data_IF_293889333925
#
_entry.id   IF_293889333925
#
_cell.length_a   1.000
_cell.length_b   1.000
_cell.length_c   1.000
_cell.angle_alpha   90.00
_cell.angle_beta   90.00
_cell.angle_gamma   90.00
#
_symmetry.space_group_name_H-M   'P 1'
#
loop_
_entity.id
_entity.type
_entity.pdbx_description
1 polymer ?
#
# COMPACT_ATOMS: atom_id res chain seq x y z
N UNK A 1 7.51 -32.02 -21.48
CA UNK A 1 5.69 -31.86 -20.73
C UNK A 1 5.88 -30.53 -20.81
N UNK A 2 4.68 -30.51 -21.52
CA UNK A 2 4.28 -28.45 -21.91
C UNK A 2 3.72 -28.18 -20.75
N UNK A 3 4.07 -26.82 -20.28
CA UNK A 3 3.52 -26.29 -19.11
C UNK A 3 2.36 -25.61 -19.76
N UNK A 4 1.24 -26.27 -19.04
CA UNK A 4 -0.23 -25.56 -19.50
C UNK A 4 -0.11 -24.22 -18.63
N UNK A 5 0.07 -23.52 -18.99
CA UNK A 5 0.14 -21.72 -18.98
C UNK A 5 -1.59 -21.69 -19.54
N UNK A 6 -2.30 -21.64 -18.21
CA UNK A 6 -4.17 -21.35 -19.08
C UNK A 6 -3.29 -19.91 -18.56
N UNK A 7 -4.08 -19.34 -19.82
CA UNK A 7 -4.00 -18.48 -19.95
C UNK A 7 -5.56 -17.41 -19.41
N UNK A 8 -5.31 -16.91 -17.95
CA UNK A 8 -6.16 -16.59 -17.24
C UNK A 8 -7.39 -15.80 -17.94
N UNK A 9 -8.27 -15.87 -18.24
CA UNK A 9 -8.91 -15.10 -18.86
C UNK A 9 -9.87 -14.36 -18.34
N UNK A 10 -9.48 -12.69 -18.25
CA UNK A 10 -9.85 -11.94 -17.48
C UNK A 10 -11.50 -11.52 -18.30
N UNK A 11 -12.56 -12.21 -17.76
CA UNK A 11 -13.81 -11.58 -18.29
C UNK A 11 -14.32 -10.47 -17.75
N UNK A 12 -14.00 -9.22 -18.25
CA UNK A 12 -14.53 -7.68 -17.59
C UNK A 12 -15.28 -7.78 -18.61
N UNK A 13 -16.55 -7.53 -17.70
CA UNK A 13 -18.17 -7.71 -17.51
C UNK A 13 -18.56 -6.36 -18.60
N UNK A 14 -17.13 -5.09 -18.50
CA UNK A 14 -17.14 -3.90 -19.03
C UNK A 14 -17.29 -3.94 -20.28
N UNK A 15 -18.12 -3.09 -21.14
CA UNK A 15 -18.68 -2.74 -22.50
C UNK A 15 -17.82 -1.69 -22.81
N UNK A 16 -16.93 -0.82 -21.87
CA UNK A 16 -16.23 0.24 -22.66
C UNK A 16 -14.67 0.36 -21.50
N UNK A 17 -13.72 0.36 -22.19
CA UNK A 17 -12.79 0.66 -20.79
C UNK A 17 -11.83 1.77 -21.24
N UNK A 18 -11.16 3.02 -20.22
CA UNK A 18 -10.06 3.45 -20.78
C UNK A 18 -9.07 3.32 -19.56
N UNK A 19 -7.67 2.98 -20.14
CA UNK A 19 -6.54 2.50 -19.37
C UNK A 19 -5.74 3.79 -19.41
N UNK A 20 -5.44 3.86 -17.81
CA UNK A 20 -4.40 4.78 -17.12
C UNK A 20 -3.15 3.63 -16.66
N UNK A 21 -2.22 4.24 -16.99
CA UNK A 21 -0.88 3.45 -16.81
C UNK A 21 0.13 4.48 -16.11
N UNK A 22 1.08 4.00 -15.03
CA UNK A 22 2.36 4.27 -14.88
C UNK A 22 3.28 3.98 -15.98
N UNK A 23 4.00 5.11 -16.26
CA UNK A 23 5.07 4.48 -17.63
C UNK A 23 6.42 3.83 -17.06
N UNK A 24 6.13 3.40 -15.59
CA UNK A 24 7.38 2.12 -15.31
C UNK A 24 7.22 0.91 -15.45
N UNK A 25 5.23 1.19 -15.91
CA UNK A 25 4.89 -0.48 -16.09
C UNK A 25 4.51 -0.98 -17.91
N UNK A 26 5.14 -0.02 -18.43
CA UNK A 26 4.23 0.28 -20.16
C UNK A 26 4.12 -1.23 -20.38
N UNK A 27 5.51 -2.17 -20.54
CA UNK A 27 5.35 -3.44 -21.39
C UNK A 27 4.32 -3.88 -20.74
N UNK A 28 4.36 -4.19 -19.29
CA UNK A 28 2.96 -4.86 -18.70
C UNK A 28 1.97 -4.47 -19.20
N UNK A 29 1.39 -3.04 -18.94
CA UNK A 29 0.53 -2.70 -19.45
C UNK A 29 -0.22 -3.07 -20.36
N UNK A 30 0.22 -2.62 -21.64
CA UNK A 30 0.42 -3.57 -23.09
C UNK A 30 0.11 -5.22 -22.75
N UNK A 31 0.55 -5.42 -22.48
CA UNK A 31 0.20 -6.84 -22.37
C UNK A 31 -1.21 -7.29 -21.69
N UNK A 32 -1.08 -6.54 -20.76
CA UNK A 32 -2.36 -6.69 -19.91
C UNK A 32 -3.94 -5.94 -20.75
N UNK A 33 -3.38 -5.08 -21.64
CA UNK A 33 -4.44 -4.26 -22.81
C UNK A 33 -4.56 -5.43 -23.82
N UNK A 34 -3.60 -5.75 -23.92
CA UNK A 34 -3.89 -7.29 -24.71
C UNK A 34 -4.85 -8.23 -24.67
N UNK A 35 -5.01 -8.25 -23.52
CA UNK A 35 -5.63 -9.98 -23.03
C UNK A 35 -6.92 -9.11 -22.59
N UNK A 36 -7.16 -7.87 -22.60
CA UNK A 36 -8.55 -7.64 -22.11
C UNK A 36 -9.69 -7.50 -23.27
N UNK A 37 -11.13 -8.07 -22.42
CA UNK A 37 -12.15 -8.67 -23.61
C UNK A 37 -13.05 -7.56 -23.76
N UNK A 38 -12.66 -6.14 -23.82
CA UNK A 38 -13.36 -4.96 -23.91
C UNK A 38 -13.20 -3.85 -24.91
N UNK A 39 -14.08 -3.08 -25.39
CA UNK A 39 -14.03 -2.17 -26.41
C UNK A 39 -13.14 -0.99 -25.31
N UNK A 40 -11.66 -1.19 -25.83
CA UNK A 40 -10.82 0.27 -25.32
C UNK A 40 -11.43 1.37 -25.86
N UNK A 41 -11.55 2.61 -25.59
CA UNK A 41 -11.46 4.07 -25.66
C UNK A 41 -9.79 4.75 -25.99
N UNK A 42 -9.21 4.13 -25.15
CA UNK A 42 -7.54 4.65 -25.29
C UNK A 42 -7.11 4.36 -24.24
N UNK A 43 -5.86 4.74 -24.29
CA UNK A 43 -4.74 4.82 -23.10
C UNK A 43 -4.32 5.99 -22.89
N UNK A 44 -3.61 6.18 -21.17
CA UNK A 44 -3.35 7.46 -20.91
C UNK A 44 -1.87 6.85 -20.07
N UNK A 45 -0.70 6.91 -20.48
CA UNK A 45 0.35 6.79 -19.47
C UNK A 45 0.78 8.25 -18.98
N UNK A 46 0.96 8.05 -17.38
CA UNK A 46 1.49 9.07 -16.73
C UNK A 46 2.28 8.82 -15.89
N UNK A 47 3.38 9.61 -15.21
CA UNK A 47 4.56 9.12 -14.52
C UNK A 47 3.90 9.47 -12.74
N UNK A 48 3.80 8.44 -12.45
CA UNK A 48 3.12 7.73 -11.22
C UNK A 48 4.46 8.18 -9.76
N UNK A 49 4.67 9.31 -9.42
CA UNK A 49 5.26 9.15 -8.38
C UNK A 49 4.80 10.56 -7.45
N UNK A 50 5.61 11.04 -6.36
CA UNK A 50 4.69 11.22 -4.72
C UNK A 50 4.62 12.75 -5.74
N UNK A 51 5.24 13.73 -6.43
CA UNK A 51 5.25 14.87 -6.75
C UNK A 51 4.50 14.99 -7.89
N UNK A 52 4.13 13.95 -8.47
CA UNK A 52 2.76 13.93 -9.52
C UNK A 52 1.67 13.65 -8.81
N UNK A 53 1.57 13.47 -7.87
CA UNK A 53 0.42 13.31 -6.79
C UNK A 53 -0.63 14.49 -6.26
N UNK A 54 -1.66 14.95 -7.87
CA UNK A 54 -1.76 15.93 -8.06
C UNK A 54 -2.74 16.32 -8.51
N UNK A 55 -3.92 17.43 -8.00
CA UNK A 55 -5.25 17.73 -8.64
C UNK A 55 -4.97 17.94 -10.59
N UNK A 56 -3.69 18.57 -11.04
CA UNK A 56 -3.32 18.48 -12.36
C UNK A 56 -3.82 17.27 -12.97
N UNK A 57 -3.14 16.08 -12.40
CA UNK A 57 -3.24 14.72 -13.03
C UNK A 57 -4.46 14.50 -13.11
N UNK A 58 -4.81 14.87 -12.02
CA UNK A 58 -7.03 14.40 -12.13
C UNK A 58 -7.39 15.10 -13.06
N UNK A 59 -7.02 16.22 -13.55
CA UNK A 59 -7.46 17.38 -14.50
C UNK A 59 -7.36 16.31 -16.05
N UNK A 60 -6.20 16.15 -15.95
CA UNK A 60 -5.43 15.32 -17.10
C UNK A 60 -6.24 14.20 -17.78
N UNK A 61 -6.11 13.04 -16.41
CA UNK A 61 -7.03 11.87 -16.98
C UNK A 61 -8.67 12.22 -17.15
N UNK A 62 -9.14 13.21 -16.57
CA UNK A 62 -10.60 13.59 -16.75
C UNK A 62 -10.57 14.24 -18.39
N UNK A 63 -9.77 15.03 -18.82
CA UNK A 63 -9.45 15.15 -20.26
C UNK A 63 -9.39 14.37 -20.95
N UNK A 64 -8.82 13.75 -20.94
CA UNK A 64 -8.33 12.39 -21.72
C UNK A 64 -9.68 11.27 -21.62
N UNK A 65 -10.42 11.45 -20.97
CA UNK A 65 -11.74 10.67 -21.01
C UNK A 65 -12.56 11.58 -21.64
N UNK A 66 -12.99 12.60 -21.46
CA UNK A 66 -13.64 13.50 -21.96
C UNK A 66 -13.54 13.30 -23.75
N UNK A 67 -11.91 13.75 -24.17
CA UNK A 67 -11.20 13.50 -25.31
C UNK A 67 -11.85 11.92 -26.20
N UNK A 68 -11.61 10.74 -25.50
CA UNK A 68 -12.27 9.48 -26.02
C UNK A 68 -13.50 9.48 -25.37
N UNK A 69 -14.36 10.59 -25.86
CA UNK A 69 -15.77 10.43 -25.81
C UNK A 69 -16.70 9.17 -24.37
N UNK A 70 -15.27 9.02 -23.47
CA UNK A 70 -16.27 7.99 -22.53
C UNK A 70 -17.16 8.69 -22.27
N UNK A 71 -18.51 7.54 -21.46
CA UNK A 71 -19.57 7.79 -20.95
C UNK A 71 -19.66 7.63 -19.63
N UNK A 72 -20.69 7.40 -18.92
CA UNK A 72 -21.13 6.77 -17.88
C UNK A 72 -20.87 5.42 -17.49
N UNK A 73 -20.87 4.92 -18.58
CA UNK A 73 -20.49 3.48 -18.49
C UNK A 73 -19.08 2.85 -18.45
N UNK A 74 -18.82 3.77 -19.00
CA UNK A 74 -17.16 3.61 -19.49
C UNK A 74 -16.50 2.87 -17.69
N UNK A 75 -15.59 2.06 -18.15
CA UNK A 75 -14.72 2.01 -16.74
C UNK A 75 -13.14 2.47 -17.00
N UNK A 76 -13.10 3.08 -15.52
CA UNK A 76 -11.30 3.42 -15.75
C UNK A 76 -10.26 2.36 -15.31
N UNK A 77 -9.40 1.93 -15.75
CA UNK A 77 -8.56 0.72 -15.77
C UNK A 77 -7.37 1.39 -14.90
N UNK A 78 -6.74 1.47 -13.56
CA UNK A 78 -5.97 1.97 -13.11
C UNK A 78 -4.63 0.72 -12.91
N UNK A 79 -3.77 0.71 -13.89
CA UNK A 79 -2.12 0.15 -13.92
C UNK A 79 -1.20 0.75 -13.33
N UNK A 80 -0.55 0.42 -11.72
CA UNK A 80 0.54 1.23 -11.03
C UNK A 80 0.55 0.60 -9.47
N UNK A 81 1.57 1.76 -8.65
CA UNK A 81 1.22 1.66 -7.57
C UNK A 81 0.02 2.22 -6.68
N UNK A 82 0.40 2.64 -5.83
CA UNK A 82 -0.57 3.29 -4.45
C UNK A 82 -0.59 5.01 -5.63
N UNK A 83 0.08 5.70 -5.87
CA UNK A 83 -0.04 6.99 -6.84
C UNK A 83 -1.52 7.08 -7.75
N UNK A 84 -0.67 5.93 -8.88
CA UNK A 84 -1.79 5.89 -10.07
C UNK A 84 -3.14 4.93 -9.49
N UNK A 85 -3.39 4.47 -8.63
CA UNK A 85 -4.30 4.22 -7.75
C UNK A 85 -5.47 5.30 -7.19
N UNK A 86 -4.44 6.19 -6.18
CA UNK A 86 -5.06 6.74 -5.91
C UNK A 86 -5.64 8.14 -6.68
N UNK A 87 -4.92 8.81 -7.77
CA UNK A 87 -5.11 9.19 -9.01
C UNK A 87 -6.27 8.94 -9.57
N UNK A 88 -5.95 7.66 -10.28
CA UNK A 88 -7.19 7.55 -10.60
C UNK A 88 -8.58 6.93 -10.41
N UNK A 89 -8.74 7.07 -8.80
CA UNK A 89 -9.47 6.71 -7.94
C UNK A 89 -10.48 7.93 -7.77
N UNK A 90 -9.65 9.45 -7.87
CA UNK A 90 -10.58 10.53 -7.65
C UNK A 90 -10.84 10.91 -9.01
N UNK A 91 -10.46 10.72 -10.02
CA UNK A 91 -10.59 10.88 -11.17
C UNK A 91 -11.80 10.23 -11.69
N UNK A 92 -12.05 9.08 -11.26
CA UNK A 92 -12.68 8.05 -12.01
C UNK A 92 -14.30 8.59 -10.39
N UNK A 93 -14.50 9.10 -9.41
CA UNK A 93 -15.14 9.94 -8.37
C UNK A 93 -15.79 11.18 -9.19
N UNK A 94 -14.90 11.79 -9.68
CA UNK A 94 -15.03 13.29 -10.02
C UNK A 94 -15.53 12.99 -11.68
N UNK A 95 -15.02 11.85 -12.63
CA UNK A 95 -15.90 12.35 -14.24
C UNK A 95 -17.15 12.07 -14.00
N UNK A 96 -17.83 13.01 -14.33
CA UNK A 96 -18.94 12.98 -14.91
C UNK A 96 -20.08 12.20 -13.59
N UNK A 97 -19.58 12.85 -12.56
CA UNK A 97 -19.95 12.41 -11.45
C UNK A 97 -20.19 11.07 -10.52
N UNK A 98 -18.99 10.69 -11.52
CA UNK A 98 -18.53 9.11 -10.81
C UNK A 98 -18.32 8.14 -11.82
N UNK A 99 -17.87 7.35 -11.92
CA UNK A 99 -17.87 6.15 -12.94
C UNK A 99 -16.88 5.20 -12.09
N UNK A 100 -17.41 3.54 -12.73
CA UNK A 100 -16.57 2.68 -11.84
C UNK A 100 -14.64 2.48 -12.82
N UNK A 101 -13.90 2.30 -11.61
CA UNK A 101 -13.06 1.95 -11.68
C UNK A 101 -12.63 0.56 -11.39
N UNK A 102 -11.58 0.52 -12.35
CA UNK A 102 -10.92 -1.43 -11.18
C UNK A 102 -9.30 -0.66 -11.32
N UNK A 103 -8.53 -1.89 -10.81
CA UNK A 103 -7.18 -1.79 -10.11
C UNK A 103 -6.19 -2.42 -10.57
N UNK A 104 -4.97 -2.64 -11.28
CA UNK A 104 -4.03 -3.77 -11.47
C UNK A 104 -3.03 -3.17 -10.75
N UNK A 105 -2.56 -3.45 -9.05
CA UNK A 105 -1.96 -3.25 -8.52
C UNK A 105 -0.45 -3.41 -9.22
N UNK A 106 0.96 -2.58 -9.22
CA UNK A 106 1.72 -3.39 -9.55
C UNK A 106 2.98 -3.25 -8.45
N UNK A 107 2.88 -2.77 -7.53
CA UNK A 107 4.13 -2.92 -6.27
C UNK A 107 2.77 -3.54 -5.14
N UNK A 108 4.12 -4.24 -4.51
CA UNK A 108 4.00 -5.11 -3.44
C UNK A 108 3.25 -3.99 -2.24
N UNK A 109 3.03 -3.16 -2.18
CA UNK A 109 2.78 -2.06 -1.23
C UNK A 109 1.13 -2.25 -1.63
N UNK A 110 0.88 -1.56 -3.01
CA UNK A 110 -0.46 -1.63 -3.51
C UNK A 110 -1.38 -2.79 -3.59
N UNK A 111 -0.43 -4.01 -3.51
CA UNK A 111 -1.68 -5.27 -3.77
C UNK A 111 -1.73 -5.74 -2.21
N UNK A 112 -0.89 -5.31 -1.28
CA UNK A 112 -1.44 -5.50 -0.09
C UNK A 112 -2.24 -4.28 0.97
N UNK A 113 -2.04 -3.06 0.85
CA UNK A 113 -2.48 -2.58 1.07
C UNK A 113 -3.52 -1.15 0.38
N UNK A 114 -2.58 -0.12 -0.70
CA UNK A 114 -3.23 1.17 -1.25
C UNK A 114 -4.21 0.86 -2.10
N UNK A 115 -4.05 -0.48 -2.85
CA UNK A 115 -5.77 -0.35 -3.46
C UNK A 115 -6.67 -1.10 -2.82
N UNK A 116 -6.76 -1.05 -1.13
CA UNK A 116 -7.73 -1.70 -0.80
C UNK A 116 -8.23 -0.28 0.12
N UNK A 117 -9.49 -0.08 0.14
CA UNK A 117 -10.12 0.74 1.25
C UNK A 117 -10.54 1.82 0.69
N UNK A 118 -10.76 2.11 -0.37
CA UNK A 118 -11.19 2.93 -1.28
C UNK A 118 -11.15 4.51 -0.84
N UNK A 119 -10.19 4.48 0.42
CA UNK A 119 -9.54 6.22 0.14
C UNK A 119 -8.40 6.48 -1.25
N UNK A 120 -8.94 7.62 -2.00
CA UNK A 120 -8.03 8.20 -3.04
C UNK A 120 -8.18 9.59 -2.72
N UNK A 121 -6.61 9.94 -3.25
CA UNK A 121 -6.78 11.47 -3.30
C UNK A 121 -5.45 11.70 -3.63
N UNK A 122 -4.94 13.30 -3.59
CA UNK A 122 -4.23 13.95 -3.80
C UNK A 122 -3.09 14.94 -2.99
N UNK A 123 -2.63 15.72 -3.16
CA UNK A 123 -1.57 16.48 -2.35
C UNK A 123 -1.84 17.82 -3.04
N UNK A 124 -1.75 18.68 -1.79
CA UNK A 124 -1.80 20.20 -1.66
C UNK A 124 -1.17 20.90 -1.12
N UNK A 125 -0.11 21.86 -2.14
CA UNK A 125 1.01 22.42 -0.81
C UNK A 125 1.53 21.94 0.07
N UNK A 126 2.25 20.83 -0.61
CA UNK A 126 2.81 20.00 -0.13
C UNK A 126 2.63 18.76 0.90
N UNK A 127 1.04 19.14 1.13
CA UNK A 127 0.63 17.84 2.34
C UNK A 127 0.05 17.56 1.59
N UNK A 128 -0.08 16.12 2.07
CA UNK A 128 -0.28 14.49 1.93
C UNK A 128 -1.72 14.37 1.90
N UNK A 129 -2.40 13.62 0.84
CA UNK A 129 -3.60 13.36 0.44
C UNK A 129 -4.56 13.97 1.48
N UNK A 130 -4.90 15.57 1.21
CA UNK A 130 -5.42 16.40 1.08
C UNK A 130 -7.09 16.70 0.74
N UNK A 131 -7.06 15.96 -0.35
CA UNK A 131 -8.05 16.52 -1.49
C UNK A 131 -8.24 14.62 -1.90
N UNK A 132 -9.48 14.66 -1.42
CA UNK A 132 -10.00 13.06 -1.90
C UNK A 132 -11.06 12.71 -1.72
N UNK A 133 -11.45 11.50 -2.12
CA UNK A 133 -12.71 10.74 -1.72
C UNK A 133 -12.97 9.20 -1.77
N UNK A 134 -14.09 8.83 -0.49
CA UNK A 134 -13.97 7.59 -0.39
C UNK A 134 -15.07 6.98 -1.44
N UNK A 135 -14.52 6.06 -2.37
CA UNK A 135 -14.61 5.18 -3.72
C UNK A 135 -13.70 3.96 -3.56
N UNK A 136 -14.69 2.72 -3.96
CA UNK A 136 -13.78 1.24 -3.68
C UNK A 136 -14.10 0.86 -5.16
N UNK A 137 -13.09 0.56 -5.71
CA UNK A 137 -12.50 -0.06 -7.01
C UNK A 137 -13.77 -0.88 -7.25
N UNK A 138 -13.99 -1.49 -8.49
CA UNK A 138 -15.32 -2.60 -8.82
C UNK A 138 -14.57 -3.47 -8.28
N UNK A 139 -13.34 -3.62 -9.12
CA UNK A 139 -12.32 -4.48 -9.00
C UNK A 139 -10.59 -4.70 -8.81
N UNK A 140 -10.11 -5.81 -8.08
CA UNK A 140 -8.73 -5.49 -7.81
C UNK A 140 -7.91 -6.65 -8.87
N UNK A 141 -6.74 -6.28 -9.52
CA UNK A 141 -6.61 -7.52 -10.29
C UNK A 141 -4.87 -7.66 -9.65
N UNK A 142 -5.28 -8.81 -8.95
CA UNK A 142 -3.57 -8.87 -8.49
C UNK A 142 -2.70 -9.87 -9.45
N UNK A 143 -1.28 -9.46 -9.78
CA UNK A 143 -1.04 -10.23 -10.84
C UNK A 143 0.58 -10.17 -10.76
N UNK A 144 0.99 -11.80 -9.96
CA UNK A 144 2.51 -12.17 -9.62
C UNK A 144 3.26 -11.38 -11.00
N UNK A 145 3.21 -11.85 -11.66
CA UNK A 145 4.57 -11.53 -12.82
C UNK A 145 4.45 -10.02 -13.05
N UNK A 146 4.16 -9.01 -12.65
CA UNK A 146 4.75 -7.60 -12.41
C UNK A 146 5.49 -7.50 -11.23
N UNK A 147 5.86 -8.19 -10.28
CA UNK A 147 6.24 -8.01 -9.51
C UNK A 147 8.03 -8.33 -9.54
N UNK A 148 8.15 -8.99 -11.01
CA UNK A 148 9.42 -9.50 -11.63
C UNK A 148 10.53 -8.07 -11.67
N UNK A 149 9.78 -7.39 -12.26
CA UNK A 149 10.25 -5.82 -12.84
C UNK A 149 10.28 -4.92 -11.29
N UNK A 150 9.72 -5.34 -10.32
CA UNK A 150 9.96 -3.91 -8.93
C UNK A 150 10.62 -4.15 -8.33
N UNK A 151 11.50 -2.65 -8.66
CA UNK A 151 12.82 -2.59 -7.29
C UNK A 151 12.79 -3.45 -5.96
N UNK A 152 13.94 -3.76 -5.65
CA UNK A 152 14.03 -4.47 -4.61
C UNK A 152 13.48 -3.29 -3.17
N UNK A 153 13.81 -2.09 -3.55
CA UNK A 153 13.76 -1.13 -2.41
C UNK A 153 12.08 -1.15 -1.81
N UNK A 154 11.12 -1.35 -3.46
CA UNK A 154 9.86 -1.07 -3.23
C UNK A 154 9.41 -2.80 -2.81
N UNK A 155 9.62 -3.71 -3.04
CA UNK A 155 9.73 -4.81 -2.52
C UNK A 155 9.78 -4.78 -0.85
N UNK A 156 10.80 -4.42 -0.38
CA UNK A 156 10.82 -4.02 1.22
C UNK A 156 9.91 -3.16 1.61
N UNK A 157 9.60 -2.14 0.99
CA UNK A 157 8.41 -1.17 1.38
C UNK A 157 7.12 -1.91 1.60
N UNK A 158 6.90 -2.21 0.41
CA UNK A 158 5.56 -3.18 0.47
C UNK A 158 5.73 -4.61 1.86
N UNK A 159 6.90 -5.16 1.91
CA UNK A 159 6.85 -5.87 2.96
C UNK A 159 6.30 -5.69 4.52
N UNK A 160 6.93 -4.46 4.82
CA UNK A 160 6.41 -3.42 6.16
C UNK A 160 5.15 -3.93 6.01
N UNK A 161 4.22 -3.33 5.23
CA UNK A 161 2.90 -3.14 5.48
C UNK A 161 2.56 -4.66 5.43
N UNK A 162 2.73 -5.42 4.52
CA UNK A 162 2.01 -6.88 5.00
C UNK A 162 2.36 -7.59 6.85
N UNK A 163 3.84 -7.49 6.79
CA UNK A 163 4.33 -8.02 8.43
C UNK A 163 3.18 -7.15 9.50
N UNK A 164 3.19 -6.02 9.32
CA UNK A 164 2.37 -5.17 9.78
C UNK A 164 0.76 -5.42 9.85
N UNK A 165 0.22 -5.44 8.90
CA UNK A 165 -1.17 -6.47 9.35
C UNK A 165 -0.95 -8.14 9.60
N UNK A 166 -0.33 -8.87 9.61
CA UNK A 166 0.01 -9.94 10.08
C UNK A 166 0.19 -9.65 11.91
N UNK A 167 1.20 -8.81 12.15
CA UNK A 167 1.10 -8.88 13.72
C UNK A 167 0.26 -8.35 14.26
N UNK A 168 -1.14 -7.40 13.57
CA UNK A 168 -2.19 -7.18 14.12
C UNK A 168 -3.33 -8.26 13.92
N UNK A 169 -3.52 -9.11 13.40
CA UNK A 169 -4.47 -10.34 13.24
C UNK A 169 -4.15 -11.74 12.82
N UNK A 170 -2.72 -12.19 12.70
CA UNK A 170 -2.45 -13.27 12.76
C UNK A 170 -0.87 -13.79 12.67
N UNK A 171 -0.51 -14.44 13.92
CA UNK A 171 0.47 -14.72 14.25
C UNK A 171 0.88 -15.69 13.26
N UNK A 172 0.57 -17.23 12.42
CA UNK A 172 0.48 -17.80 11.86
C UNK A 172 1.26 -17.42 10.35
N UNK A 173 0.62 -16.35 10.00
CA UNK A 173 0.77 -15.60 8.79
C UNK A 173 2.06 -14.57 8.99
N UNK A 174 2.63 -14.38 10.04
CA UNK A 174 3.08 -13.02 10.40
C UNK A 174 4.50 -14.19 10.37
N UNK A 175 4.71 -15.36 10.98
CA UNK A 175 6.01 -16.30 11.14
C UNK A 175 6.19 -17.05 9.26
N UNK A 176 4.83 -17.10 8.80
CA UNK A 176 5.53 -17.58 7.38
C UNK A 176 6.20 -16.23 6.39
N UNK A 177 5.33 -14.68 6.77
CA UNK A 177 5.93 -13.64 5.74
C UNK A 177 7.16 -13.48 6.35
N UNK A 178 7.71 -13.34 8.01
CA UNK A 178 8.80 -13.38 8.07
C UNK A 178 10.24 -14.41 7.36
N UNK A 179 9.73 -15.63 7.00
CA UNK A 179 10.36 -16.36 6.58
C UNK A 179 10.39 -16.11 5.28
N UNK A 180 9.23 -16.21 4.33
CA UNK A 180 9.36 -15.16 2.97
C UNK A 180 10.74 -13.71 2.39
N UNK A 181 10.13 -13.14 3.43
CA UNK A 181 10.91 -12.13 3.35
C UNK A 181 12.57 -12.12 3.87
N UNK A 182 12.51 -13.11 5.19
CA UNK A 182 14.16 -13.42 5.16
C UNK A 182 14.77 -14.05 3.95
N UNK A 183 14.09 -14.80 3.59
CA UNK A 183 15.29 -15.36 1.86
C UNK A 183 15.14 -14.67 1.12
N UNK A 184 14.43 -13.66 0.69
CA UNK A 184 14.16 -12.62 -0.41
C UNK A 184 15.24 -11.41 -0.11
N UNK A 185 15.25 -11.47 1.34
CA UNK A 185 16.43 -10.80 1.92
C UNK A 185 18.29 -11.07 1.23
N UNK A 186 18.07 -11.99 1.19
CA UNK A 186 19.50 -13.04 1.43
C UNK A 186 19.63 -13.16 -0.50
N UNK A 187 18.43 -13.62 -1.63
CA UNK A 187 18.37 -13.69 -2.46
C UNK A 187 19.45 -12.52 -3.53
N UNK A 188 20.85 -12.88 -4.13
CA UNK A 188 21.26 -11.94 -4.90
C UNK A 188 20.84 -11.70 -6.06
N UNK A 189 21.06 -11.00 -6.37
CA UNK A 189 20.61 -10.60 -7.92
C UNK A 189 21.31 -11.29 -9.74
N UNK A 190 22.16 -11.93 -8.88
CA UNK A 190 22.97 -12.83 -9.89
C UNK A 190 22.17 -13.69 -10.47
N UNK A 191 22.55 -14.45 -11.74
CA UNK A 191 22.22 -15.25 -12.85
C UNK A 191 21.17 -16.40 -12.08
N UNK A 192 22.04 -17.13 -10.88
CA UNK A 192 21.63 -18.36 -10.58
C UNK A 192 20.60 -17.89 -9.54
N UNK A 193 19.96 -17.13 -8.87
CA UNK A 193 19.39 -17.02 -8.12
C UNK A 193 17.76 -16.24 -8.76
N UNK A 194 17.71 -16.53 -10.02
CA UNK A 194 16.41 -15.83 -10.30
C UNK A 194 14.99 -16.87 -10.45
N UNK A 195 15.09 -18.24 -10.25
CA UNK A 195 14.12 -19.20 -10.12
C UNK A 195 13.54 -19.16 -8.93
N UNK A 196 14.87 -19.19 -7.48
CA UNK A 196 14.10 -18.71 -6.24
C UNK A 196 13.59 -17.61 -6.15
N UNK A 197 14.45 -16.38 -6.57
CA UNK A 197 13.65 -15.04 -6.82
C UNK A 197 11.83 -14.80 -7.53
N UNK A 198 11.56 -15.45 -8.37
CA UNK A 198 10.34 -15.35 -9.07
C UNK A 198 9.55 -16.27 -7.89
N UNK A 199 9.92 -17.54 -7.39
CA UNK A 199 8.89 -18.26 -6.05
C UNK A 199 8.76 -17.68 -5.08
N UNK A 200 9.98 -17.24 -4.77
CA UNK A 200 9.74 -16.34 -3.19
C UNK A 200 8.73 -14.32 -3.76
N UNK A 201 8.71 -14.13 -4.88
CA UNK A 201 8.26 -13.23 -4.96
C UNK A 201 6.77 -13.03 -5.09
N UNK A 202 6.65 -15.13 -5.87
CA UNK A 202 5.34 -15.50 -6.05
C UNK A 202 4.53 -16.03 -4.69
N UNK A 203 5.72 -16.33 -3.91
CA UNK A 203 4.73 -16.68 -2.06
C UNK A 203 4.54 -15.18 -1.78
N UNK A 204 5.07 -13.84 -1.94
CA UNK A 204 5.16 -12.14 -1.51
C UNK A 204 4.00 -12.00 -1.93
N UNK A 205 3.37 -12.40 -3.16
CA UNK A 205 1.63 -11.96 -3.56
C UNK A 205 0.95 -12.53 -3.13
N UNK A 206 1.32 -13.79 -2.99
CA UNK A 206 0.43 -14.63 -2.23
C UNK A 206 -0.24 -13.88 -0.60
N UNK A 207 0.72 -14.05 0.00
CA UNK A 207 0.91 -12.94 1.16
C UNK A 207 0.18 -11.34 1.00
N UNK A 208 0.94 -10.41 0.08
CA UNK A 208 -0.05 -9.29 -0.17
C UNK A 208 -1.60 -9.50 -0.38
N UNK A 209 -2.06 -10.54 -1.20
CA UNK A 209 -3.38 -11.18 -1.03
C UNK A 209 -4.03 -11.29 0.11
N UNK A 210 -3.55 -12.01 1.06
CA UNK A 210 -3.80 -12.14 2.43
C UNK A 210 -3.73 -11.12 3.32
N UNK A 211 -3.19 -10.26 3.27
CA UNK A 211 -3.49 -9.00 4.01
C UNK A 211 -4.06 -8.46 3.41
N UNK A 212 -4.29 -7.80 2.27
CA UNK A 212 -5.74 -7.28 1.39
C UNK A 212 -6.98 -8.33 2.19
N UNK A 213 -7.24 -8.92 2.66
CA UNK A 213 -8.19 -9.64 2.86
C UNK A 213 -8.60 -9.17 4.47
N UNK A 214 -7.57 -8.91 5.35
CA UNK A 214 -7.60 -8.95 6.33
C UNK A 214 -7.83 -7.30 6.43
N UNK A 215 -7.69 -6.74 5.76
CA UNK A 215 -7.29 -5.01 5.30
C UNK A 215 -8.74 -4.35 5.10
N UNK A 216 -9.76 -5.40 3.70
CA UNK A 216 -11.01 -5.58 3.42
C UNK A 216 -11.86 -6.08 4.36
N UNK A 217 -11.56 -7.09 5.73
CA UNK A 217 -12.88 -7.01 6.21
C UNK A 217 -13.22 -5.70 7.47
N UNK A 218 -11.80 -5.06 7.90
CA UNK A 218 -11.80 -4.06 8.32
C UNK A 218 -12.58 -2.79 7.68
N UNK A 219 -12.04 -2.55 6.35
CA UNK A 219 -12.65 -1.37 5.73
C UNK A 219 -14.31 -1.40 5.46
N UNK A 220 -14.48 -2.96 5.60
CA UNK A 220 -15.91 -3.08 5.29
C UNK A 220 -17.11 -2.63 6.78
N UNK A 221 -16.42 -2.54 7.47
CA UNK A 221 -17.01 -2.39 8.90
C UNK A 221 -17.10 -1.02 9.08
N UNK A 222 -16.02 -0.31 8.49
CA UNK A 222 -15.52 1.61 8.62
C UNK A 222 -14.92 1.55 7.53
N UNK A 223 -15.63 2.13 6.51
CA UNK A 223 -15.32 2.40 5.48
C UNK A 223 -14.55 4.10 5.13
N UNK A 224 -15.17 5.05 6.30
CA UNK A 224 -15.28 6.18 6.41
C UNK A 224 -14.11 6.34 7.19
N UNK A 225 -13.43 5.60 7.78
CA UNK A 225 -12.45 5.11 8.87
C UNK A 225 -12.51 6.77 9.69
N UNK A 226 -13.83 6.19 10.55
CA UNK A 226 -14.14 7.20 11.79
C UNK A 226 -14.06 6.01 12.99
N UNK A 227 -12.98 5.27 13.17
CA UNK A 227 -12.81 4.30 14.11
C UNK A 227 -12.77 2.93 14.24
N UNK A 228 -13.17 2.37 14.01
CA UNK A 228 -12.66 0.96 14.11
C UNK A 228 -11.10 0.44 13.19
N UNK A 229 -11.10 0.92 11.83
CA UNK A 229 -10.20 1.45 10.99
C UNK A 229 -8.63 1.85 11.52
N UNK A 230 -8.99 2.57 12.72
CA UNK A 230 -7.57 3.36 12.94
C UNK A 230 -7.04 2.06 13.57
N UNK A 231 -7.48 1.30 14.06
CA UNK A 231 -6.18 0.17 13.91
C UNK A 231 -5.10 -0.38 13.03
N UNK A 232 -5.17 0.09 12.01
CA UNK A 232 -4.44 -0.40 10.40
C UNK A 232 -3.28 1.03 10.90
N UNK A 233 -3.42 1.57 11.85
CA UNK A 233 -2.52 2.90 12.09
C UNK A 233 -1.31 2.65 12.71
N UNK A 234 -1.12 1.06 12.94
CA UNK A 234 -0.20 0.45 14.02
C UNK A 234 1.25 0.62 13.43
N UNK A 235 1.79 1.62 14.01
CA UNK A 235 2.78 2.19 14.16
C UNK A 235 3.24 3.49 13.09
N UNK A 236 2.21 3.59 12.76
CA UNK A 236 2.14 5.03 11.32
C UNK A 236 2.05 6.46 12.17
N UNK A 237 1.69 6.58 13.81
CA UNK A 237 1.79 7.62 14.25
C UNK A 237 3.30 8.35 14.37
N UNK A 238 4.46 7.11 14.69
CA UNK A 238 5.26 7.60 14.35
C UNK A 238 6.40 7.87 12.95
N UNK A 239 5.57 6.91 12.22
CA UNK A 239 6.10 6.33 10.86
C UNK A 239 5.86 7.90 10.04
N UNK A 240 4.31 8.90 10.02
CA UNK A 240 4.26 10.23 9.68
C UNK A 240 5.33 10.82 10.06
N UNK A 241 5.81 10.59 11.86
CA UNK A 241 6.68 11.96 12.32
C UNK A 241 7.71 11.81 10.99
N UNK A 242 8.38 10.54 11.18
CA UNK A 242 10.17 10.17 10.19
C UNK A 242 9.59 10.40 8.60
N UNK A 243 8.58 9.93 7.97
CA UNK A 243 8.46 10.77 6.66
C UNK A 243 8.63 12.10 6.73
N UNK A 244 8.09 12.90 8.02
CA UNK A 244 7.72 13.92 7.92
C UNK A 244 9.44 15.02 7.81
N UNK A 245 10.26 14.30 9.02
CA UNK A 245 11.47 14.79 9.17
C UNK A 245 12.46 14.67 8.03
N UNK A 246 11.97 13.36 7.55
CA UNK A 246 13.57 12.64 6.50
C UNK A 246 12.70 13.38 4.97
N UNK A 247 12.28 14.86 4.99
CA UNK A 247 11.51 15.08 4.00
C UNK A 247 11.51 13.95 2.87
N UNK A 248 10.97 12.92 2.64
CA UNK A 248 10.44 11.78 1.60
C UNK A 248 11.79 10.81 1.87
N UNK A 249 13.19 11.41 2.57
CA UNK A 249 14.32 10.34 2.25
C UNK A 249 13.93 8.97 2.34
N UNK A 250 13.00 8.97 4.03
CA UNK A 250 12.70 7.42 4.47
C UNK A 250 10.95 7.07 3.85
N UNK A 251 11.30 5.93 2.98
CA UNK A 251 10.11 5.18 2.47
C UNK A 251 8.91 4.93 3.05
N UNK A 252 7.95 5.11 3.12
CA UNK A 252 6.67 4.35 3.82
C UNK A 252 7.43 3.56 4.52
N UNK A 253 7.40 2.39 3.94
CA UNK A 253 7.51 1.05 4.78
C UNK A 253 9.01 1.18 5.76
N UNK A 254 9.99 1.43 5.51
CA UNK A 254 10.85 1.93 6.37
C UNK A 254 10.53 2.54 7.54
N UNK A 255 9.75 3.59 7.04
CA UNK A 255 9.00 4.25 8.27
C UNK A 255 8.22 3.86 9.70
N UNK A 256 7.34 3.00 8.53
CA UNK A 256 6.42 2.37 9.34
C UNK A 256 7.19 0.86 9.81
N UNK A 257 7.89 0.22 9.43
CA UNK A 257 9.21 -0.77 10.30
C UNK A 257 9.98 -0.18 11.85
N UNK A 258 10.60 1.06 11.74
CA UNK A 258 10.53 1.77 12.32
C UNK A 258 9.73 1.96 13.43
N UNK A 259 8.32 2.90 13.14
CA UNK A 259 7.44 3.29 14.05
C UNK A 259 7.16 1.94 14.83
N UNK A 260 6.75 0.46 14.47
CA UNK A 260 6.20 -0.79 14.79
C UNK A 260 6.77 -0.87 16.17
N UNK A 261 8.59 -0.95 15.73
CA UNK A 261 9.53 -0.91 16.33
C UNK A 261 9.41 -0.30 17.83
N UNK A 262 9.48 1.40 17.91
CA UNK A 262 8.74 2.42 18.47
C UNK A 262 7.61 2.06 19.54
N UNK A 263 6.42 1.75 18.96
CA UNK A 263 5.47 1.70 19.46
C UNK A 263 5.47 0.49 20.48
N UNK A 264 6.07 -0.79 19.61
CA UNK A 264 6.13 -1.69 20.98
C UNK A 264 7.00 -1.72 22.05
N UNK A 265 8.27 -0.47 21.44
CA UNK A 265 9.18 -0.54 23.20
C UNK A 265 8.32 0.14 23.78
N UNK A 266 7.52 1.49 23.41
CA UNK A 266 6.80 1.87 24.43
C UNK A 266 5.96 1.38 25.51
N UNK A 267 5.26 0.44 24.57
CA UNK A 267 4.24 -0.25 24.57
C UNK A 267 4.60 -1.09 26.42
N UNK A 268 5.62 -1.78 25.80
CA UNK A 268 6.62 -2.90 26.75
C UNK A 268 6.99 -2.17 27.95
N UNK A 269 7.58 -0.75 28.03
CA UNK A 269 8.00 -0.06 29.10
C UNK A 269 6.80 0.21 29.81
N UNK A 270 5.33 0.55 29.70
CA UNK A 270 4.30 0.99 30.30
C UNK A 270 3.82 -0.40 30.78
N UNK A 271 4.19 -1.72 30.19
CA UNK A 271 3.29 -3.10 31.00
C UNK A 271 2.18 -3.35 30.14
N UNK A 272 1.91 -3.04 29.05
CA UNK A 272 0.56 -3.03 28.40
C UNK A 272 0.83 -4.38 27.27
N UNK A 273 2.51 -4.51 26.99
CA UNK A 273 2.49 -5.75 26.17
C UNK A 273 3.58 -6.67 26.56
N UNK A 274 3.69 -7.90 26.36
CA UNK A 274 3.99 -9.14 26.53
C UNK A 274 5.81 -8.37 26.37
N UNK A 275 6.45 -9.21 27.39
CA UNK A 275 7.70 -8.93 27.76
C UNK A 275 8.53 -9.41 26.14
N UNK A 276 9.65 -8.51 25.99
CA UNK A 276 10.37 -9.62 24.99
C UNK A 276 9.46 -9.39 23.21
N UNK A 277 8.34 -8.37 23.51
CA UNK A 277 7.35 -8.84 22.18
C UNK A 277 8.64 -7.86 21.02
N UNK A 278 9.31 -6.65 21.73
CA UNK A 278 9.48 -5.39 20.62
C UNK A 278 10.83 -5.91 20.08
N UNK A 279 12.10 -6.58 21.03
CA UNK A 279 13.32 -7.76 20.39
C UNK A 279 12.74 -8.78 19.84
N UNK A 280 11.83 -9.28 19.96
CA UNK A 280 11.44 -10.58 18.67
C UNK A 280 10.83 -9.77 17.37
N UNK A 281 10.20 -8.81 17.15
CA UNK A 281 9.76 -8.12 16.31
C UNK A 281 10.78 -7.60 15.51
N UNK A 282 11.68 -6.85 16.15
CA UNK A 282 12.85 -5.99 15.74
C UNK A 282 14.14 -7.27 15.05
N UNK A 283 13.76 -8.68 16.00
CA UNK A 283 14.69 -9.11 15.57
C UNK A 283 14.62 -9.81 13.81
N UNK A 284 13.13 -9.99 13.86
CA UNK A 284 12.76 -10.67 12.85
C UNK A 284 12.52 -9.43 11.62
N UNK A 285 12.24 -7.67 11.89
CA UNK A 285 12.16 -7.34 10.91
C UNK A 285 13.79 -6.91 10.32
N UNK A 286 14.95 -7.18 11.42
CA UNK A 286 16.31 -7.19 10.75
C UNK A 286 16.78 -8.18 10.03
N UNK A 287 16.00 -9.55 9.79
CA UNK A 287 16.30 -10.73 8.82
C UNK A 287 15.10 -10.36 8.02
N UNK A 288 14.39 -9.70 7.65
CA UNK A 288 13.56 -9.19 6.43
C UNK A 288 14.69 -8.03 5.83
N UNK A 289 15.31 -7.26 6.05
CA UNK A 289 16.17 -5.99 5.91
C UNK A 289 15.72 -4.96 5.65
N UNK A 290 14.77 -4.79 6.88
CA UNK A 290 13.90 -3.48 7.30
C UNK A 290 14.53 -2.95 8.35
N UNK A 291 14.77 -1.15 8.13
CA UNK A 291 15.11 -0.57 9.02
C UNK A 291 14.37 -0.91 10.25
N UNK A 292 15.20 -0.39 11.70
CA UNK A 292 14.77 -0.90 13.12
C UNK A 292 15.33 0.28 13.98
N UNK A 293 16.53 1.19 13.31
CA UNK A 293 16.54 1.89 14.38
C UNK A 293 16.23 3.61 14.19
N UNK A 294 15.83 3.99 15.19
CA UNK A 294 15.31 5.44 14.69
C UNK A 294 16.73 6.37 14.19
N UNK A 295 15.92 7.15 13.42
CA UNK A 295 17.59 8.04 13.03
C UNK A 295 16.96 9.77 14.06
N UNK A 296 15.77 9.81 14.92
CA UNK A 296 16.06 10.62 15.52
C UNK A 296 15.63 10.44 16.57
N UNK A 297 16.11 11.37 17.88
CA UNK A 297 16.11 11.45 19.31
C UNK A 297 14.28 11.15 19.47
N UNK A 298 13.89 10.71 20.55
CA UNK A 298 12.47 11.55 21.10
C UNK A 298 11.87 12.47 21.18
N UNK A 299 12.52 13.83 21.41
CA UNK A 299 12.42 15.41 21.49
C UNK A 299 12.04 15.47 20.05
N UNK A 300 12.89 14.93 18.87
CA UNK A 300 12.91 15.26 17.60
C UNK A 300 11.56 14.91 17.44
N UNK A 301 10.94 13.61 17.65
CA UNK A 301 9.73 12.91 16.94
C UNK A 301 8.92 13.31 17.70
N UNK A 302 9.05 14.15 18.89
CA UNK A 302 7.56 14.48 19.59
C UNK A 302 7.36 15.74 18.97
N UNK A 303 7.98 16.81 18.91
CA UNK A 303 8.36 18.21 17.83
C UNK A 303 7.34 17.31 16.81
N UNK A 304 7.89 16.34 15.78
CA UNK A 304 7.15 16.57 14.97
C UNK A 304 5.53 15.95 14.90
N UNK A 305 5.71 15.20 15.91
CA UNK A 305 4.07 14.38 16.13
C UNK A 305 3.17 15.76 16.56
N UNK A 306 3.80 16.78 17.23
CA UNK A 306 2.96 17.55 17.62
C UNK A 306 2.62 18.85 16.62
N UNK A 307 2.93 18.80 15.10
CA UNK A 307 2.34 18.98 13.94
C UNK A 307 1.26 17.80 13.08
N UNK A 308 1.34 17.02 13.64
CA UNK A 308 0.74 16.04 12.83
C UNK A 308 -0.81 16.23 13.26
N UNK A 309 -1.74 16.04 12.13
CA UNK A 309 -3.14 16.81 12.17
C UNK A 309 -4.15 15.79 13.14
N UNK A 310 -3.80 14.59 13.55
CA UNK A 310 -4.02 13.71 14.44
C UNK A 310 -4.21 13.97 15.84
N UNK A 311 -3.34 15.16 16.25
CA UNK A 311 -3.42 15.89 17.63
C UNK A 311 -5.01 16.68 17.39
N UNK A 312 -5.90 16.00 18.22
CA UNK A 312 -7.21 16.11 19.03
C UNK A 312 -7.01 16.68 20.64
N UNK A 313 -7.16 18.02 21.02
CA UNK A 313 -7.08 18.39 22.28
C UNK A 313 -5.68 17.97 22.62
N UNK A 314 -4.61 17.62 22.34
CA UNK A 314 -3.26 17.69 22.83
C UNK A 314 -2.88 16.09 22.79
N UNK A 315 -3.97 15.59 22.48
CA UNK A 315 -3.92 13.68 22.96
C UNK A 315 -3.39 13.20 21.50
N UNK A 316 -2.91 12.04 20.96
CA UNK A 316 -2.95 11.58 19.93
C UNK A 316 -3.13 9.78 20.37
N UNK A 317 -3.94 9.28 18.90
CA UNK A 317 -4.81 7.87 19.45
C UNK A 317 -3.58 6.83 18.97
N UNK A 318 -2.77 5.99 19.75
CA UNK A 318 -2.14 5.31 19.63
C UNK A 318 -2.61 4.12 19.45
N UNK A 319 -2.34 2.91 18.57
CA UNK A 319 -2.02 1.48 18.36
C UNK A 319 -0.90 0.95 18.73
N UNK A 320 -1.74 -0.01 19.73
CA UNK A 320 -0.26 -1.45 20.53
C UNK A 320 -0.75 -2.74 19.76
N UNK A 321 0.38 -3.00 20.46
CA UNK A 321 -0.46 -4.95 20.18
C UNK A 321 -0.28 -5.11 21.89
N UNK A 322 -0.74 -6.19 22.64
CA UNK A 322 -0.49 -6.73 23.35
C UNK A 322 0.35 -7.93 23.72
N UNK A 323 0.07 -8.59 22.17
CA UNK A 323 0.35 -9.80 21.85
C UNK A 323 0.08 -9.47 20.54
N UNK A 324 1.00 -10.80 19.71
CA UNK A 324 0.20 -10.97 18.06
C UNK A 324 -0.60 -10.88 17.74
N UNK A 325 -1.69 -10.80 16.93
CA UNK A 325 -3.04 -10.58 16.92
C UNK A 325 -4.21 -10.43 18.06
N UNK A 326 -3.71 -9.38 18.89
CA UNK A 326 -4.30 -8.62 19.77
C UNK A 326 -4.42 -7.09 19.50
N UNK A 327 -4.00 -6.60 19.11
CA UNK A 327 -4.53 -5.05 19.21
C UNK A 327 -4.75 -4.19 20.10
N UNK A 328 -4.88 -3.35 20.52
CA UNK A 328 -5.41 -1.88 21.14
C UNK A 328 -5.08 -0.43 20.60
N UNK A 329 -6.03 0.41 21.15
CA UNK A 329 -6.21 1.97 21.30
C UNK A 329 -5.85 1.94 22.73
N UNK A 330 -5.09 3.09 22.29
CA UNK A 330 -4.70 3.97 23.70
C UNK A 330 -4.63 5.56 23.32
N UNK A 331 -5.45 6.65 23.77
CA UNK A 331 -5.17 8.06 23.65
C UNK A 331 -4.01 8.35 24.60
N UNK A 332 -2.91 8.93 24.11
CA UNK A 332 -1.95 9.11 25.01
C UNK A 332 -1.86 11.40 24.49
N UNK A 333 -1.90 11.60 25.82
CA UNK A 333 -1.08 13.01 25.59
C UNK A 333 0.60 13.09 25.71
N UNK A 334 0.57 14.27 24.45
CA UNK A 334 1.90 14.58 24.24
C UNK A 334 2.48 15.26 24.80
#
# INVERSE_FOLDING_TARGET
MPTDTKAVNVKTDMKEVFVVYDVAVREFAGEFCNKLRARSLGELALICDEPHKTLNEVEHICRALMNAGADKNCTLIAIGGGVCSDVCGLAASLYKRGIDFEIVPTTLLAMADASVGGKNGVNLDGVKNMIGTFKLPRKIHIRKEVLRTLPRKEVLSGSAEILKTFLLFDEKLYNRAVGVFSELAKIDNGHDGQAELEEMLGEAAELAEKAAKYKRKVVKRDLFDRGRRHILNFGHTFAHAIEWRSHEAVSHGEAVSMGIIKSLRMSEKEGWSEKGLADRVRDDFKRCNLPVELPYSDEELQEALKNDKKVEEGAVDFVFLQRIGKPFRKKIRL
#
